data_IF_198518633331
#
_entry.id   IF_198518633331
#
_cell.length_a   1.000
_cell.length_b   1.000
_cell.length_c   1.000
_cell.angle_alpha   90.00
_cell.angle_beta   90.00
_cell.angle_gamma   90.00
#
_symmetry.space_group_name_H-M   'P 1'
#
loop_
_entity.id
_entity.type
_entity.pdbx_description
1 polymer ?
#
# COMPACT_ATOMS: atom_id res chain seq x y z
N UNK A 1 9.57 48.77 41.37
CA UNK A 1 9.44 47.40 41.97
C UNK A 1 8.33 46.41 41.25
N UNK A 2 9.09 45.25 40.96
CA UNK A 2 8.50 44.58 39.73
C UNK A 2 9.52 44.15 38.85
N UNK A 3 10.32 43.27 38.96
CA UNK A 3 10.81 42.15 38.03
C UNK A 3 9.78 41.00 37.52
N UNK A 4 9.18 41.47 36.40
CA UNK A 4 8.31 40.21 35.51
C UNK A 4 9.59 39.22 35.24
N UNK A 5 9.61 38.34 36.15
CA UNK A 5 10.59 36.84 35.87
C UNK A 5 10.18 35.85 34.75
N UNK A 6 11.14 36.45 33.59
CA UNK A 6 11.17 35.51 32.52
C UNK A 6 10.86 34.07 32.80
N UNK A 7 9.85 33.69 32.64
CA UNK A 7 9.82 32.32 32.76
C UNK A 7 10.61 31.11 32.18
N UNK A 8 11.86 30.52 32.29
CA UNK A 8 12.71 30.53 31.68
C UNK A 8 12.27 28.85 31.02
N UNK A 9 12.03 28.79 29.55
CA UNK A 9 10.81 27.59 28.69
C UNK A 9 11.90 26.22 29.64
N UNK A 10 11.33 25.64 29.69
CA UNK A 10 11.87 24.00 30.09
C UNK A 10 12.60 23.67 29.00
N UNK A 11 13.41 23.16 28.89
CA UNK A 11 13.90 22.04 27.94
C UNK A 11 13.41 21.45 26.56
N UNK A 12 12.24 20.55 27.52
CA UNK A 12 11.27 20.14 27.05
C UNK A 12 10.06 20.73 26.17
N UNK A 13 9.87 22.27 26.46
CA UNK A 13 9.24 23.26 25.51
C UNK A 13 9.95 23.87 24.41
N UNK A 14 11.18 23.66 24.46
CA UNK A 14 12.04 24.00 23.29
C UNK A 14 12.36 23.30 22.69
N UNK A 15 12.65 21.79 22.84
CA UNK A 15 13.17 20.58 22.03
C UNK A 15 11.83 19.78 22.03
N UNK A 16 11.27 19.91 20.46
CA UNK A 16 10.37 19.27 19.73
C UNK A 16 11.34 17.59 20.04
N UNK A 17 10.37 16.72 20.95
CA UNK A 17 11.15 15.67 21.10
C UNK A 17 11.28 14.63 19.84
N UNK A 18 12.09 13.25 20.01
CA UNK A 18 12.27 13.35 18.18
C UNK A 18 10.62 12.49 18.12
N UNK A 19 10.39 12.96 17.18
CA UNK A 19 8.97 12.28 16.50
C UNK A 19 8.64 10.67 16.70
N UNK A 20 7.96 10.08 17.82
CA UNK A 20 7.57 8.77 17.62
C UNK A 20 7.80 8.39 15.85
N UNK A 21 8.33 7.03 15.57
CA UNK A 21 8.16 7.26 14.51
C UNK A 21 6.64 6.06 15.01
N UNK A 22 5.72 6.39 14.51
CA UNK A 22 4.50 6.07 14.79
C UNK A 22 4.43 4.14 13.87
N UNK A 23 4.28 3.07 14.62
CA UNK A 23 4.79 1.75 14.03
C UNK A 23 3.32 1.55 13.63
N UNK A 24 3.78 1.23 12.09
CA UNK A 24 2.79 1.26 11.09
C UNK A 24 2.00 -0.29 11.39
N UNK A 25 0.84 -0.45 11.60
CA UNK A 25 0.33 -1.61 11.75
C UNK A 25 0.51 -2.50 11.08
N UNK A 26 0.94 -4.09 11.25
CA UNK A 26 1.19 -4.64 11.08
C UNK A 26 -0.06 -5.29 9.23
N UNK A 27 -1.10 -5.05 10.40
CA UNK A 27 -2.52 -5.32 9.91
C UNK A 27 -2.60 -4.64 8.72
N UNK A 28 -2.50 -3.67 8.64
CA UNK A 28 -2.85 -2.41 7.77
C UNK A 28 -1.72 -2.41 6.56
N UNK A 29 -0.49 -2.79 7.24
CA UNK A 29 0.70 -3.38 5.64
C UNK A 29 0.07 -4.66 4.82
N UNK A 30 -0.10 -5.53 5.57
CA UNK A 30 -0.69 -6.76 4.91
C UNK A 30 -1.33 -6.65 3.92
N UNK A 31 -3.22 -5.81 4.58
CA UNK A 31 -4.31 -5.54 4.20
C UNK A 31 -3.46 -4.59 3.10
N UNK A 32 -2.61 -3.62 2.86
CA UNK A 32 -2.19 -2.82 1.65
C UNK A 32 -1.77 -3.81 0.84
N UNK A 33 -0.89 -4.86 0.73
CA UNK A 33 -0.28 -5.76 0.07
C UNK A 33 -1.26 -6.28 -1.30
N UNK A 34 -2.68 -6.29 -0.58
CA UNK A 34 -3.85 -7.36 -1.11
C UNK A 34 -4.59 -6.23 -2.10
N UNK A 35 -4.64 -4.78 -1.77
CA UNK A 35 -5.51 -3.86 -2.36
C UNK A 35 -5.05 -3.08 -3.36
N UNK A 36 -3.26 -2.84 -3.28
CA UNK A 36 -2.49 -1.79 -3.93
C UNK A 36 -1.25 -2.31 -4.68
N UNK A 37 -1.12 -1.86 -5.62
CA UNK A 37 -0.33 -2.69 -6.47
C UNK A 37 0.92 -2.08 -5.80
N UNK A 38 2.41 -2.85 -5.84
CA UNK A 38 2.97 -3.18 -5.28
C UNK A 38 4.59 -1.96 -5.90
N UNK A 39 3.95 -1.92 -7.15
CA UNK A 39 5.11 -0.48 -8.32
C UNK A 39 4.63 0.81 -7.98
N UNK A 40 3.36 1.07 -8.55
CA UNK A 40 2.51 2.33 -8.31
C UNK A 40 1.89 2.97 -7.14
N UNK A 41 1.66 2.08 -6.26
CA UNK A 41 0.73 2.49 -4.95
C UNK A 41 -0.68 2.51 -5.38
N UNK A 42 -1.30 2.35 -6.61
CA UNK A 42 -2.33 2.57 -6.71
C UNK A 42 -3.26 1.12 -6.71
N UNK A 43 -4.77 1.30 -6.49
CA UNK A 43 -5.41 0.19 -6.44
C UNK A 43 -5.54 -0.94 -7.35
N UNK A 44 -5.65 -2.05 -6.92
CA UNK A 44 -5.33 -3.03 -8.12
C UNK A 44 -6.00 -3.14 -8.87
N UNK A 45 -5.83 -2.99 -10.43
CA UNK A 45 -6.68 -3.09 -11.73
C UNK A 45 -6.80 -4.67 -12.50
N UNK A 46 -7.78 -4.65 -12.62
CA UNK A 46 -7.70 -6.01 -14.22
C UNK A 46 -6.61 -4.95 -15.26
N UNK A 47 -5.64 -6.04 -16.24
CA UNK A 47 -5.23 -7.14 -15.52
C UNK A 47 -4.49 -7.06 -14.38
N UNK A 48 -4.79 -8.15 -13.13
CA UNK A 48 -3.71 -8.06 -12.26
C UNK A 48 -2.46 -8.99 -12.00
N UNK A 49 -1.01 -8.76 -12.16
CA UNK A 49 -0.12 -9.81 -12.53
C UNK A 49 0.27 -9.68 -10.98
N UNK A 50 1.46 -11.04 -10.92
CA UNK A 50 1.69 -11.52 -9.50
C UNK A 50 3.31 -12.32 -10.14
N UNK A 51 4.39 -11.87 -9.37
CA UNK A 51 5.86 -11.74 -9.42
C UNK A 51 5.85 -13.15 -8.87
N UNK A 52 7.26 -14.03 -9.24
CA UNK A 52 7.60 -15.22 -8.10
C UNK A 52 7.86 -14.90 -6.96
N UNK A 53 7.84 -13.75 -6.16
CA UNK A 53 7.92 -13.39 -4.65
C UNK A 53 6.45 -13.24 -4.01
N UNK A 54 5.48 -13.38 -4.84
CA UNK A 54 4.19 -13.16 -4.37
C UNK A 54 3.35 -11.55 -4.47
N UNK A 55 3.82 -10.69 -5.18
CA UNK A 55 3.48 -9.56 -5.13
C UNK A 55 2.35 -9.08 -6.20
N UNK A 56 1.90 -8.51 -6.05
CA UNK A 56 0.37 -7.94 -6.50
C UNK A 56 1.21 -6.47 -7.33
N UNK A 57 0.74 -6.73 -8.84
CA UNK A 57 0.70 -5.50 -9.67
C UNK A 57 0.15 -5.04 -10.26
N UNK A 58 -0.36 -4.04 -11.47
CA UNK A 58 -1.05 -3.64 -12.21
C UNK A 58 -0.15 -4.22 -13.80
N UNK A 59 -0.49 -4.77 -14.45
CA UNK A 59 -0.07 -5.04 -15.99
C UNK A 59 0.77 -3.68 -16.13
N UNK A 60 -0.06 -2.65 -16.41
CA UNK A 60 0.22 -1.50 -16.93
C UNK A 60 1.59 -0.88 -16.27
N UNK A 61 1.63 -0.88 -15.03
CA UNK A 61 2.80 -0.18 -14.46
C UNK A 61 4.19 -1.19 -14.90
N UNK A 62 3.98 -2.12 -14.65
CA UNK A 62 5.02 -3.13 -14.52
C UNK A 62 5.68 -2.92 -16.05
N UNK A 63 4.38 -3.11 -17.50
CA UNK A 63 4.78 -2.72 -18.93
C UNK A 63 5.75 -0.88 -18.34
N UNK A 64 5.44 -0.04 -18.22
CA UNK A 64 5.78 1.28 -17.59
C UNK A 64 7.06 0.91 -17.18
N UNK A 65 7.31 0.22 -16.13
CA UNK A 65 8.50 -0.15 -15.60
C UNK A 65 9.77 -0.65 -16.06
N UNK A 66 8.96 -1.43 -17.34
CA UNK A 66 10.12 -2.78 -18.34
C UNK A 66 10.47 -1.47 -19.25
N UNK A 67 9.72 -0.63 -19.92
CA UNK A 67 9.74 0.20 -20.87
C UNK A 67 10.74 1.82 -20.02
N UNK A 68 10.85 1.82 -19.13
CA UNK A 68 11.51 2.91 -17.92
C UNK A 68 13.25 2.50 -17.83
N UNK A 69 13.89 2.43 -18.96
CA UNK A 69 15.23 2.14 -18.53
C UNK A 69 16.26 2.99 -18.45
N UNK A 70 15.47 4.07 -18.02
CA UNK A 70 16.27 5.73 -17.67
C UNK A 70 17.27 4.94 -16.59
N UNK A 71 18.63 5.66 -16.59
CA UNK A 71 19.69 5.17 -15.13
C UNK A 71 19.24 5.91 -14.16
N UNK A 72 19.00 7.23 -14.31
CA UNK A 72 18.54 8.83 -12.95
C UNK A 72 17.48 7.40 -12.22
N UNK A 73 16.58 6.61 -12.97
CA UNK A 73 15.25 6.47 -11.87
C UNK A 73 16.04 5.21 -11.07
N UNK A 74 16.14 5.48 -9.52
CA UNK A 74 16.25 4.15 -8.44
C UNK A 74 14.77 3.17 -8.86
N UNK A 75 15.60 2.02 -9.40
CA UNK A 75 14.83 0.79 -9.62
C UNK A 75 14.18 0.78 -8.43
N UNK A 76 12.50 0.21 -8.71
CA UNK A 76 11.84 -0.17 -6.97
C UNK A 76 12.21 -1.35 -6.49
N UNK A 77 13.16 -1.55 -5.23
CA UNK A 77 13.76 -2.75 -4.46
C UNK A 77 12.48 -3.61 -4.80
N UNK A 78 10.95 -3.15 -4.68
CA UNK A 78 9.83 -3.61 -4.84
C UNK A 78 9.82 -4.37 -6.44
N UNK A 79 10.57 -4.26 -7.65
CA UNK A 79 10.08 -4.94 -8.64
C UNK A 79 11.45 -5.33 -9.65
N UNK A 80 13.01 -5.05 -8.49
CA UNK A 80 13.90 -5.41 -9.37
C UNK A 80 14.05 -6.71 -10.47
N UNK A 81 13.33 -7.46 -9.31
CA UNK A 81 13.54 -9.06 -9.65
C UNK A 81 12.38 -9.03 -11.10
N UNK A 82 12.01 -8.16 -11.88
CA UNK A 82 11.40 -8.52 -12.92
C UNK A 82 12.10 -7.20 -13.59
N UNK A 83 12.61 -8.71 -14.75
CA UNK A 83 13.48 -7.86 -16.28
C UNK A 83 12.90 -7.97 -17.10
N UNK A 84 11.45 -9.12 -17.29
CA UNK A 84 10.65 -9.07 -18.18
C UNK A 84 9.40 -9.63 -18.18
N UNK A 85 8.88 -9.08 -18.81
CA UNK A 85 7.15 -9.75 -18.69
C UNK A 85 6.74 -11.00 -18.77
N UNK A 86 7.67 -11.71 -19.03
CA UNK A 86 7.52 -13.03 -18.53
C UNK A 86 8.00 -13.62 -17.38
N UNK A 87 8.35 -13.05 -16.52
CA UNK A 87 8.76 -12.63 -14.60
C UNK A 87 7.17 -12.61 -13.58
N UNK A 88 5.98 -12.68 -14.70
CA UNK A 88 5.18 -11.98 -13.85
C UNK A 88 4.12 -12.73 -15.28
N UNK A 89 2.78 -13.16 -14.11
CA UNK A 89 2.08 -14.17 -14.24
C UNK A 89 0.63 -13.49 -13.86
N UNK A 90 -0.14 -13.32 -15.44
CA UNK A 90 -1.16 -12.84 -15.55
C UNK A 90 -2.56 -13.56 -14.33
N UNK A 91 -3.24 -13.05 -13.01
CA UNK A 91 -4.26 -13.68 -12.39
C UNK A 91 -5.38 -13.36 -12.56
N UNK A 92 -6.17 -14.59 -13.00
CA UNK A 92 -7.78 -15.05 -12.89
C UNK A 92 -8.46 -14.94 -11.62
N UNK A 93 -8.40 -13.84 -11.28
CA UNK A 93 -8.51 -12.92 -9.80
C UNK A 93 -10.48 -13.78 -9.99
N UNK A 94 -11.22 -13.83 -8.79
CA UNK A 94 -12.49 -13.79 -8.92
C UNK A 94 -13.47 -12.31 -8.44
N UNK A 95 -14.37 -11.88 -8.70
CA UNK A 95 -14.52 -10.59 -8.38
C UNK A 95 -15.32 -11.16 -7.18
N UNK A 96 -15.23 -10.32 -6.24
CA UNK A 96 -16.47 -9.91 -5.09
C UNK A 96 -17.50 -9.57 -4.81
N UNK A 97 -18.67 -10.03 -5.10
CA UNK A 97 -20.01 -9.77 -5.19
C UNK A 97 -20.46 -8.61 -4.05
N UNK A 98 -18.88 -8.72 -2.72
CA UNK A 98 -19.75 -7.85 -1.77
C UNK A 98 -18.74 -6.42 -2.11
N UNK A 99 -18.32 -6.25 -2.77
CA UNK A 99 -17.21 -5.37 -3.27
C UNK A 99 -18.51 -4.22 -3.60
N UNK A 100 -18.46 -2.94 -3.13
CA UNK A 100 -19.52 -1.94 -3.66
C UNK A 100 -18.66 -0.83 -4.55
N UNK A 101 -17.53 -1.16 -4.53
CA UNK A 101 -16.82 -0.25 -5.35
C UNK A 101 -15.97 0.58 -4.58
N UNK A 102 -15.27 1.58 -5.52
CA UNK A 102 -14.95 3.36 -4.30
C UNK A 102 -15.53 3.73 -3.46
N UNK A 103 -17.22 3.82 -3.90
CA UNK A 103 -18.04 4.80 -3.32
C UNK A 103 -18.32 4.45 -1.85
N UNK A 104 -17.44 4.43 -1.46
CA UNK A 104 -17.45 3.70 0.64
C UNK A 104 -16.65 4.75 1.36
N UNK A 105 -15.80 6.05 0.90
CA UNK A 105 -15.50 7.03 2.02
C UNK A 105 -16.07 8.11 1.85
N UNK A 106 -17.14 8.89 2.35
CA UNK A 106 -17.80 9.67 2.42
C UNK A 106 -18.44 9.71 4.19
N UNK A 107 -17.16 10.29 4.74
CA UNK A 107 -17.00 10.68 6.07
C UNK A 107 -16.60 9.26 6.93
N UNK A 108 -15.80 10.06 7.80
CA UNK A 108 -15.28 9.05 8.73
C UNK A 108 -16.03 8.27 9.74
N UNK A 109 -15.09 7.78 10.89
CA UNK A 109 -15.56 7.38 11.95
C UNK A 109 -15.96 5.61 11.58
N UNK A 110 -15.67 4.83 11.23
CA UNK A 110 -15.74 3.73 10.98
C UNK A 110 -14.67 2.53 10.39
N UNK A 111 -13.99 1.76 11.69
CA UNK A 111 -12.97 1.00 10.89
C UNK A 111 -13.58 -0.43 9.86
N UNK A 112 -13.56 0.62 8.50
CA UNK A 112 -14.29 0.26 7.40
C UNK A 112 -14.26 -1.66 7.05
N UNK A 113 -15.25 -2.12 6.95
CA UNK A 113 -15.32 -3.16 6.40
C UNK A 113 -14.87 -3.41 4.98
N UNK A 114 -12.97 -3.08 4.92
CA UNK A 114 -12.39 -2.87 3.23
C UNK A 114 -12.96 -4.53 3.22
N UNK A 115 -13.88 -4.88 2.28
CA UNK A 115 -14.09 -5.86 1.37
C UNK A 115 -12.91 -5.80 0.67
N UNK A 116 -12.27 -7.05 0.23
CA UNK A 116 -11.54 -7.39 -0.95
C UNK A 116 -12.18 -7.56 -2.39
N UNK A 117 -11.81 -6.35 -3.38
CA UNK A 117 -12.33 -6.36 -4.29
C UNK A 117 -12.51 -7.86 -5.63
N UNK A 118 -11.13 -8.50 -4.48
CA UNK A 118 -10.71 -10.01 -5.44
C UNK A 118 -10.88 -11.03 -4.14
N UNK A 119 -11.50 -12.38 -4.89
CA UNK A 119 -11.88 -13.37 -4.03
C UNK A 119 -10.78 -14.82 -4.60
N UNK A 120 -9.93 -15.55 -4.11
CA UNK A 120 -9.62 -16.25 -4.69
C UNK A 120 -10.17 -17.51 -5.10
N UNK A 121 -9.72 -17.92 -6.42
CA UNK A 121 -10.76 -19.11 -6.92
C UNK A 121 -10.71 -20.07 -6.33
N UNK A 122 -9.45 -20.50 -5.68
CA UNK A 122 -8.99 -21.96 -5.19
C UNK A 122 -9.75 -22.10 -3.88
N UNK A 123 -9.80 -21.01 -3.13
CA UNK A 123 -10.34 -21.30 -1.63
C UNK A 123 -11.38 -20.55 -1.05
N UNK A 124 -11.91 -19.80 -2.02
CA UNK A 124 -13.35 -19.02 -1.82
C UNK A 124 -13.18 -17.48 -0.64
N UNK A 125 -12.09 -17.64 -0.16
CA UNK A 125 -11.71 -16.50 0.57
C UNK A 125 -11.28 -15.22 0.25
N UNK A 126 -12.22 -14.12 0.78
CA UNK A 126 -11.67 -12.76 0.63
C UNK A 126 -9.46 -12.34 0.61
N UNK A 127 -9.42 -11.93 -0.73
CA UNK A 127 -7.95 -11.13 -0.42
C UNK A 127 -8.18 -9.91 0.50
N UNK A 128 -8.42 -10.11 1.88
CA UNK A 128 -7.82 -8.82 2.80
C UNK A 128 -6.93 -9.11 3.33
N UNK A 129 -6.18 -10.06 3.35
CA UNK A 129 -5.05 -10.16 4.02
C UNK A 129 -5.24 -10.46 6.22
N UNK A 130 -6.44 -10.96 6.07
CA UNK A 130 -6.95 -11.12 7.27
C UNK A 130 -6.94 -12.86 7.86
N UNK A 131 -7.07 -13.39 7.03
CA UNK A 131 -6.74 -15.08 6.88
C UNK A 131 -5.81 -15.94 6.76
#
# INVERSE_FOLDING_TARGET
MGCDGGTIPKRHELVKGPKKVEKIDKNAELVARWYYCTLSQEKLRRPVVTCELGRLYNKDSVIEFLLDKSPDKPQADSAAHIKSIKNVIELNLTDNPAWTGDKGNTKGDKYDDQRAQFICPVVGLEMNGRH
#
